data_IF_372339525681
#
_entry.id   IF_372339525681
#
_cell.length_a   1.000
_cell.length_b   1.000
_cell.length_c   1.000
_cell.angle_alpha   90.00
_cell.angle_beta   90.00
_cell.angle_gamma   90.00
#
_symmetry.space_group_name_H-M   'P 1'
#
loop_
_entity.id
_entity.type
_entity.pdbx_description
1 polymer ?
#
# COMPACT_ATOMS: atom_id res chain seq x y z
N UNK A 1 3.87 -10.90 2.61
CA UNK A 1 3.67 -9.91 3.39
C UNK A 1 4.92 -9.73 4.08
N UNK A 2 4.44 -10.34 5.50
CA UNK A 2 5.46 -10.07 6.31
C UNK A 2 6.81 -10.00 6.26
N UNK A 3 7.38 -10.78 5.38
CA UNK A 3 9.10 -10.83 5.13
C UNK A 3 9.70 -9.18 4.70
N UNK A 4 8.30 -8.63 3.56
CA UNK A 4 8.90 -7.28 3.14
C UNK A 4 8.43 -6.43 4.59
N UNK A 5 7.68 -6.57 4.71
CA UNK A 5 7.36 -5.48 6.12
C UNK A 5 8.48 -4.96 7.06
N UNK A 6 9.14 -6.80 7.46
CA UNK A 6 9.78 -6.63 8.63
C UNK A 6 10.89 -6.08 8.41
N UNK A 7 11.53 -6.39 6.83
CA UNK A 7 12.53 -5.49 6.18
C UNK A 7 12.65 -4.17 6.17
N UNK A 8 11.64 -3.71 5.88
CA UNK A 8 11.11 -2.04 5.78
C UNK A 8 11.81 -1.39 7.43
N UNK A 9 10.76 -2.26 8.46
CA UNK A 9 10.96 -2.11 9.96
C UNK A 9 12.43 -2.18 10.74
N UNK A 10 12.78 -3.15 9.78
CA UNK A 10 14.18 -3.56 10.63
C UNK A 10 15.54 -2.23 9.68
N UNK A 11 14.85 -2.06 8.73
CA UNK A 11 16.04 -1.09 7.98
C UNK A 11 15.14 1.01 8.79
N UNK A 12 14.48 0.60 9.76
CA UNK A 12 14.20 2.00 9.69
C UNK A 12 12.93 3.07 8.46
N UNK A 13 12.61 2.18 7.97
CA UNK A 13 11.93 3.00 7.19
C UNK A 13 10.29 3.29 7.02
N UNK A 14 10.12 4.36 7.45
CA UNK A 14 8.51 4.52 7.36
C UNK A 14 7.39 3.47 6.03
N UNK A 15 6.37 3.27 6.22
CA UNK A 15 5.81 3.03 5.24
C UNK A 15 4.67 3.08 5.59
N UNK A 16 3.17 3.14 4.87
CA UNK A 16 1.77 2.42 5.51
C UNK A 16 1.13 1.53 4.56
N UNK A 17 1.24 0.40 4.85
CA UNK A 17 0.15 -0.45 4.23
C UNK A 17 -1.33 -0.26 3.59
N UNK A 18 -1.51 -0.60 2.34
CA UNK A 18 -2.19 0.55 1.76
C UNK A 18 -3.56 -0.80 0.89
N UNK A 19 -4.42 -0.30 0.34
CA UNK A 19 -4.77 -1.30 -1.00
C UNK A 19 -6.03 -2.56 0.08
N UNK A 20 -5.54 -3.73 -0.31
CA UNK A 20 -6.28 -4.86 0.04
C UNK A 20 -6.07 -5.30 1.32
N UNK A 21 -4.59 -5.21 2.08
CA UNK A 21 -4.20 -5.43 2.94
C UNK A 21 -4.82 -4.38 4.22
N UNK A 22 -4.87 -3.07 3.82
CA UNK A 22 -5.27 -1.94 4.90
C UNK A 22 -7.24 -2.25 5.03
N UNK A 23 -7.59 -2.80 3.77
CA UNK A 23 -8.95 -3.17 3.82
C UNK A 23 -9.25 -4.07 5.19
N UNK A 24 -8.45 -5.42 5.02
CA UNK A 24 -8.92 -6.22 5.46
C UNK A 24 -8.51 -5.98 7.38
N UNK A 25 -7.23 -5.17 7.67
CA UNK A 25 -7.07 -4.22 8.42
C UNK A 25 -8.25 -3.85 9.59
N UNK A 26 -9.06 -3.10 8.59
CA UNK A 26 -10.10 -2.48 9.21
C UNK A 26 -11.27 -3.02 9.29
N UNK A 27 -11.21 -4.76 9.08
CA UNK A 27 -12.54 -5.55 8.96
C UNK A 27 -13.25 -5.79 7.97
N UNK A 28 -12.75 -5.19 7.01
CA UNK A 28 -13.21 -5.62 5.43
C UNK A 28 -12.12 -7.01 4.79
N UNK A 29 -12.84 -8.02 4.84
CA UNK A 29 -11.94 -8.82 3.92
C UNK A 29 -11.73 -8.82 2.57
N UNK A 30 -10.63 -8.76 1.85
CA UNK A 30 -11.15 -8.58 0.46
C UNK A 30 -9.53 -9.37 -0.42
N UNK A 31 -9.79 -10.20 -0.65
CA UNK A 31 -8.75 -11.37 -0.96
C UNK A 31 -7.86 -9.97 -2.24
N UNK A 32 -6.51 -9.92 -1.78
CA UNK A 32 -5.25 -9.35 -2.64
C UNK A 32 -4.62 -10.10 -3.03
N UNK A 33 -3.57 -10.40 -4.33
CA UNK A 33 -2.40 -11.21 -4.25
C UNK A 33 -1.26 -9.84 -4.78
N UNK A 34 -1.71 -8.53 -4.22
CA UNK A 34 -0.78 -7.56 -4.25
C UNK A 34 -0.18 -6.90 -3.18
N UNK A 35 1.06 -6.47 -2.75
CA UNK A 35 1.24 -6.00 -1.57
C UNK A 35 1.08 -4.19 -1.78
N UNK A 36 0.58 -3.25 -1.63
CA UNK A 36 0.70 -2.23 -2.06
C UNK A 36 1.31 -0.97 -0.53
N UNK A 37 2.32 -0.26 -0.64
CA UNK A 37 2.87 0.47 0.43
C UNK A 37 2.72 2.03 -0.38
N UNK A 38 2.41 3.02 0.53
CA UNK A 38 2.47 4.14 0.63
C UNK A 38 3.84 5.14 1.16
N UNK A 39 4.62 5.61 0.76
CA UNK A 39 5.63 5.85 0.56
C UNK A 39 6.24 7.68 0.93
N UNK A 40 6.88 8.02 1.70
CA UNK A 40 7.40 9.57 1.29
C UNK A 40 8.23 9.30 -0.29
N UNK A 41 8.24 10.43 -0.94
CA UNK A 41 9.56 9.97 -1.86
C UNK A 41 10.87 10.50 -1.69
N UNK A 42 11.00 10.56 -0.57
CA UNK A 42 12.40 10.58 -0.30
C UNK A 42 12.85 8.74 -0.07
N UNK A 43 12.15 8.30 0.69
CA UNK A 43 12.32 6.49 0.62
C UNK A 43 12.26 5.89 -0.39
N UNK A 44 11.57 6.36 -2.02
CA UNK A 44 11.64 5.90 -2.55
C UNK A 44 12.76 4.24 -2.71
N UNK A 45 13.78 5.00 -3.17
CA UNK A 45 15.15 4.60 -3.47
C UNK A 45 15.54 3.19 -2.62
N UNK A 46 15.10 3.68 -0.97
CA UNK A 46 15.61 3.06 0.08
C UNK A 46 14.71 2.00 -0.16
N UNK A 47 13.34 1.93 -0.29
CA UNK A 47 12.53 0.98 -0.24
C UNK A 47 12.87 -0.33 -1.79
N UNK A 48 13.58 0.41 -2.79
CA UNK A 48 13.94 -0.34 -4.10
C UNK A 48 14.91 -1.38 -3.30
N UNK A 49 15.89 -1.17 -2.64
CA UNK A 49 16.86 -1.54 -1.92
C UNK A 49 16.55 -2.08 -1.05
N UNK A 50 15.45 -2.30 -0.19
CA UNK A 50 14.69 -3.47 0.49
C UNK A 50 14.34 -4.41 -0.45
N UNK A 51 13.34 -3.87 -1.27
CA UNK A 51 12.43 -4.89 -1.89
C UNK A 51 13.60 -5.88 -2.80
N UNK A 52 14.74 -5.52 -3.31
CA UNK A 52 15.64 -6.31 -4.13
C UNK A 52 16.04 -7.25 -2.93
N UNK A 53 16.79 -7.17 -1.88
CA UNK A 53 16.97 -7.70 -0.46
C UNK A 53 16.05 -8.97 -0.36
N UNK A 54 14.56 -8.79 -0.54
CA UNK A 54 13.65 -9.13 -0.36
C UNK A 54 13.14 -9.81 -1.85
N UNK A 55 13.72 -10.30 -2.94
CA UNK A 55 14.01 -10.89 -4.19
C UNK A 55 13.11 -10.33 -4.61
N UNK A 56 12.50 -8.97 -4.48
CA UNK A 56 11.65 -8.70 -5.74
C UNK A 56 12.91 -7.88 -6.88
N UNK A 57 13.46 -8.96 -7.75
CA UNK A 57 14.21 -8.43 -8.92
C UNK A 57 13.42 -8.45 -10.44
N UNK A 58 12.20 -7.87 -10.22
CA UNK A 58 11.62 -7.13 -11.71
C UNK A 58 10.74 -6.16 -11.19
N UNK A 59 11.62 -5.09 -11.97
CA UNK A 59 11.33 -3.56 -11.89
C UNK A 59 10.41 -2.80 -12.57
N UNK A 60 9.28 -2.67 -12.87
CA UNK A 60 8.66 -1.89 -13.95
C UNK A 60 9.00 -0.36 -13.98
N UNK A 61 8.72 0.23 -15.26
CA UNK A 61 9.30 1.57 -15.59
C UNK A 61 8.13 2.35 -14.33
N UNK A 62 8.10 3.41 -13.50
CA UNK A 62 7.16 4.16 -13.20
C UNK A 62 6.30 4.44 -13.70
N UNK A 63 5.18 4.57 -13.11
CA UNK A 63 3.96 4.69 -13.71
C UNK A 63 3.09 6.41 -12.94
N UNK A 64 2.35 7.12 -13.34
CA UNK A 64 1.94 8.35 -13.13
C UNK A 64 0.47 8.06 -13.63
N UNK A 65 -0.46 8.01 -12.92
CA UNK A 65 -1.96 7.70 -13.39
C UNK A 65 -2.14 9.62 -13.63
N UNK A 66 -2.31 9.67 -14.88
CA UNK A 66 -2.51 11.12 -15.02
C UNK A 66 -3.93 11.70 -14.36
N UNK A 67 -4.83 11.03 -14.43
CA UNK A 67 -6.38 11.05 -13.76
C UNK A 67 -6.21 11.42 -12.11
N UNK A 68 -5.21 10.92 -11.28
CA UNK A 68 -5.37 11.46 -10.52
C UNK A 68 -4.02 11.88 -9.69
N UNK A 69 -2.86 11.90 -10.77
CA UNK A 69 -1.35 12.51 -9.82
C UNK A 69 -0.60 11.52 -9.50
N UNK A 70 -1.06 10.60 -9.21
CA UNK A 70 -0.67 8.77 -7.74
C UNK A 70 0.56 8.83 -9.23
N UNK A 71 1.51 8.64 -8.29
CA UNK A 71 3.11 8.01 -8.87
C UNK A 71 3.15 6.54 -8.35
N UNK A 72 3.34 5.77 -8.89
CA UNK A 72 3.72 4.16 -8.33
C UNK A 72 4.88 3.70 -8.88
N UNK A 73 5.84 2.93 -7.94
CA UNK A 73 6.79 1.95 -8.65
C UNK A 73 6.58 0.32 -8.50
N UNK A 74 6.41 -0.01 -9.58
CA UNK A 74 6.06 -1.48 -9.23
C UNK A 74 7.13 -2.35 -9.22
N UNK A 75 6.92 -3.55 -8.04
CA UNK A 75 8.06 -4.53 -8.03
C UNK A 75 7.30 -6.07 -8.40
N UNK A 76 8.38 -6.95 -8.68
CA UNK A 76 7.62 -8.35 -8.62
C UNK A 76 9.02 -9.10 -8.65
N UNK A 77 8.08 -10.34 -7.60
CA UNK A 77 8.96 -11.56 -7.67
C UNK A 77 8.19 -12.74 -7.68
N UNK A 78 8.45 -14.36 -8.07
CA UNK A 78 8.32 -15.44 -8.31
C UNK A 78 7.73 -15.89 -6.72
N UNK A 79 7.25 -17.06 -6.55
CA UNK A 79 6.54 -17.49 -5.87
C UNK A 79 6.02 -18.95 -5.93
N UNK A 80 6.64 -19.67 -6.36
CA UNK A 80 5.98 -20.90 -6.38
C UNK A 80 5.63 -20.93 -8.35
N UNK A 81 6.21 -20.09 -8.97
CA UNK A 81 5.86 -19.79 -10.29
C UNK A 81 4.83 -18.94 -10.29
N UNK A 82 4.43 -18.40 -9.34
CA UNK A 82 3.32 -17.03 -9.24
C UNK A 82 4.04 -15.79 -9.15
N UNK A 83 3.74 -15.00 -9.97
CA UNK A 83 4.20 -13.51 -9.43
C UNK A 83 3.65 -12.81 -7.92
N UNK A 84 3.76 -12.62 -7.43
CA UNK A 84 3.58 -11.37 -6.65
C UNK A 84 4.54 -9.95 -6.49
N UNK A 85 3.33 -9.60 -6.74
CA UNK A 85 3.45 -7.99 -6.61
C UNK A 85 4.11 -6.77 -5.65
N UNK A 86 4.26 -6.09 -5.64
CA UNK A 86 4.71 -5.07 -4.68
C UNK A 86 4.41 -3.90 -5.64
N UNK A 87 3.56 -3.13 -5.15
CA UNK A 87 3.30 -1.75 -5.82
C UNK A 87 3.71 -0.27 -4.56
N UNK A 88 4.98 0.00 -4.81
CA UNK A 88 5.03 1.40 -3.79
C UNK A 88 4.16 2.94 -4.74
N UNK A 89 3.63 2.74 -3.77
CA UNK A 89 2.87 4.31 -3.89
C UNK A 89 3.77 5.52 -3.39
N UNK A 90 3.47 7.20 -4.14
CA UNK A 90 4.49 7.80 -3.62
C UNK A 90 3.18 8.82 -2.74
N UNK A 91 3.83 8.99 -1.42
CA UNK A 91 2.76 10.34 -1.15
C UNK A 91 3.05 11.64 -1.35
N UNK A 92 2.92 11.60 -2.41
CA UNK A 92 3.22 13.05 -3.42
C UNK A 92 1.55 13.57 -3.50
N UNK A 93 1.02 14.94 -3.88
CA UNK A 93 -0.01 15.22 -4.71
C UNK A 93 -1.05 15.33 -3.29
N UNK A 94 -2.12 14.88 -4.09
CA UNK A 94 -3.40 13.67 -3.49
C UNK A 94 -3.34 12.49 -2.30
N UNK A 95 -2.23 11.95 -2.19
CA UNK A 95 -1.48 11.39 -0.75
C UNK A 95 -0.52 11.74 -0.03
N UNK A 96 -0.69 13.26 -0.48
CA UNK A 96 0.52 13.54 1.34
C UNK A 96 -0.70 13.38 2.14
N UNK A 97 -1.86 14.53 2.30
CA UNK A 97 -2.68 14.07 3.35
C UNK A 97 -2.81 12.90 3.85
N UNK A 98 -3.22 11.64 3.22
CA UNK A 98 -3.03 10.13 2.95
C UNK A 98 -2.15 9.69 4.09
N UNK A 99 -0.92 9.89 3.68
CA UNK A 99 0.63 9.55 4.29
C UNK A 99 0.70 10.00 5.97
N UNK A 100 0.29 11.61 6.36
CA UNK A 100 0.09 12.24 7.47
C UNK A 100 -0.96 11.18 8.47
N UNK A 101 -2.20 10.82 7.88
CA UNK A 101 -2.96 10.65 8.58
C UNK A 101 -2.69 9.08 8.42
N UNK A 102 -1.93 8.18 8.23
CA UNK A 102 -1.63 7.26 8.72
C UNK A 102 -1.78 6.49 9.91
N UNK A 103 -2.14 5.62 10.28
CA UNK A 103 -2.24 5.10 11.78
C UNK A 103 -1.33 3.41 12.25
N UNK A 104 -0.94 3.51 13.22
CA UNK A 104 -0.40 2.16 13.80
C UNK A 104 -1.54 1.36 14.15
N UNK A 105 -1.41 -0.01 14.08
CA UNK A 105 -2.14 -0.92 13.96
C UNK A 105 -1.58 -2.08 14.98
N UNK A 106 -2.15 -2.50 16.06
CA UNK A 106 -1.42 -4.03 16.84
C UNK A 106 -1.74 -5.48 15.98
N UNK A 107 -0.94 -6.02 15.33
CA UNK A 107 -1.21 -7.20 14.86
C UNK A 107 -0.21 -8.27 15.76
N UNK A 108 -0.42 -9.62 15.71
CA UNK A 108 0.40 -10.55 16.33
C UNK A 108 1.68 -10.27 16.24
N UNK A 109 2.14 -9.88 15.44
CA UNK A 109 3.93 -9.76 14.49
C UNK A 109 4.40 -8.50 15.57
N UNK A 110 3.35 -7.78 15.39
CA UNK A 110 3.78 -5.96 16.47
C UNK A 110 3.05 -4.99 15.81
N UNK A 111 3.54 -3.85 15.52
CA UNK A 111 2.49 -3.28 14.94
C UNK A 111 2.89 -2.48 13.64
N UNK A 112 2.03 -2.33 12.90
CA UNK A 112 1.87 -2.15 11.27
C UNK A 112 1.16 -0.68 11.25
N UNK A 113 1.78 0.19 10.22
CA UNK A 113 1.82 1.10 9.59
C UNK A 113 0.43 1.28 8.70
N UNK A 114 -0.39 1.38 8.64
CA UNK A 114 -1.63 1.05 7.92
C UNK A 114 -2.13 2.56 7.59
N UNK A 115 -2.12 3.20 5.89
CA UNK A 115 -3.27 3.90 5.76
C UNK A 115 -5.01 3.81 6.86
N UNK A 116 -5.50 5.18 7.00
CA UNK A 116 -6.92 5.07 7.70
C UNK A 116 -7.90 4.78 6.73
N UNK A 117 -9.10 4.41 7.39
CA UNK A 117 -10.24 4.47 6.50
C UNK A 117 -10.38 5.54 5.61
N UNK A 118 -10.43 7.00 5.87
CA UNK A 118 -10.64 7.84 5.66
C UNK A 118 -9.51 7.98 4.50
N UNK A 119 -8.42 7.52 4.41
CA UNK A 119 -7.02 7.18 3.59
C UNK A 119 -7.10 6.63 2.69
N UNK A 120 -7.59 5.15 2.25
CA UNK A 120 -8.44 4.60 1.82
C UNK A 120 -9.56 4.92 1.03
N UNK A 121 -10.72 5.17 1.46
CA UNK A 121 -11.52 6.46 0.87
C UNK A 121 -10.68 6.79 -0.52
N UNK A 122 -10.36 7.97 0.19
CA UNK A 122 -9.60 9.12 -1.03
C UNK A 122 -8.97 8.01 -2.06
N UNK A 123 -7.75 7.17 -1.40
CA UNK A 123 -7.15 6.27 -2.24
C UNK A 123 -7.79 5.74 -3.82
N UNK A 124 -9.27 4.79 -3.21
CA UNK A 124 -9.82 4.27 -3.95
C UNK A 124 -11.00 5.02 -4.71
N UNK A 125 -11.25 6.58 -4.66
CA UNK A 125 -12.15 7.58 -5.05
C UNK A 125 -10.87 8.08 -6.42
N UNK A 126 -10.08 7.70 -5.88
CA UNK A 126 -8.68 8.69 -6.87
C UNK A 126 -8.09 7.32 -8.16
N UNK A 127 -8.73 5.91 -7.73
CA UNK A 127 -8.34 5.38 -9.14
C UNK A 127 -9.86 4.97 -9.58
N UNK A 128 -11.06 4.90 -8.98
CA UNK A 128 -12.25 4.83 -9.78
C UNK A 128 -12.33 3.93 -10.27
N UNK A 129 -12.18 2.59 -10.03
CA UNK A 129 -11.96 1.25 -10.88
C UNK A 129 -13.62 0.83 -9.99
N UNK A 130 -14.18 -0.02 -10.55
CA UNK A 130 -15.99 -0.64 -10.10
C UNK A 130 -15.58 -1.52 -8.68
N UNK A 131 -14.40 -2.13 -8.65
CA UNK A 131 -14.53 -2.62 -7.40
C UNK A 131 -13.37 -1.57 -6.07
N UNK A 132 -12.94 -0.63 -6.45
CA UNK A 132 -12.75 0.44 -5.47
C UNK A 132 -14.24 1.09 -5.09
N UNK A 133 -15.23 1.79 -6.33
CA UNK A 133 -16.55 2.18 -5.87
C UNK A 133 -16.84 1.03 -4.95
N UNK A 134 -16.96 -0.29 -4.94
CA UNK A 134 -17.48 -0.65 -3.88
C UNK A 134 -17.22 -1.39 -2.96
N UNK A 135 -15.64 -1.05 -2.96
CA UNK A 135 -14.54 -1.07 -1.69
C UNK A 135 -14.83 0.43 -0.75
N UNK A 136 -15.50 1.88 -1.74
CA UNK A 136 -15.73 2.76 -1.34
C UNK A 136 -16.70 2.93 0.11
N UNK A 137 -18.28 2.18 -0.94
CA UNK A 137 -19.13 1.83 -0.02
C UNK A 137 -19.47 0.62 1.21
N UNK A 138 -18.76 0.03 1.15
CA UNK A 138 -18.43 -0.51 2.50
C UNK A 138 -17.85 0.09 3.34
N UNK A 139 -16.59 0.67 3.09
CA UNK A 139 -15.95 1.83 4.04
C UNK A 139 -16.79 2.70 4.25
N UNK A 140 -17.56 3.26 4.25
CA UNK A 140 -18.72 4.52 4.49
C UNK A 140 -19.30 3.71 5.62
N UNK A 141 -19.82 2.02 4.95
CA UNK A 141 -20.95 1.09 6.01
C UNK A 141 -20.20 1.16 7.40
N UNK A 142 -18.92 0.74 7.38
CA UNK A 142 -18.48 0.68 8.35
C UNK A 142 -18.15 2.00 9.45
N UNK A 143 -18.13 3.57 8.85
CA UNK A 143 -17.96 4.16 9.65
C UNK A 143 -19.15 5.08 10.47
N UNK A 144 -20.93 4.34 9.62
CA UNK A 144 -22.40 5.07 10.14
C UNK A 144 -22.32 3.91 11.39
N UNK A 145 -21.94 2.98 11.58
CA UNK A 145 -22.20 1.83 12.67
C UNK A 145 -21.41 2.25 14.03
#
# INVERSE_FOLDING_TARGET
MAAIVKALEDEGLDYALCGGVALAVHGIPRATKDIDILVPPSAVERVRAVARSCGFKFDALPMTFRSSGISVRRFAKLIEGQPLMLDVLVADSVLQEVWERRERVEWQEGRLSVVSVDGLVTMKLAAARPQDLADVERLRELQDG
#
